data_IF_059244555943
#
_entry.id   IF_059244555943
#
_cell.length_a   1.000
_cell.length_b   1.000
_cell.length_c   1.000
_cell.angle_alpha   90.00
_cell.angle_beta   90.00
_cell.angle_gamma   90.00
#
_symmetry.space_group_name_H-M   'P 1'
#
loop_
_entity.id
_entity.type
_entity.pdbx_description
1 polymer ?
#
# COMPACT_ATOMS: atom_id res chain seq x y z
N UNK A 1 -7.11 -34.45 25.37
CA UNK A 1 -7.70 -35.40 24.37
C UNK A 1 -7.85 -36.71 24.66
N UNK A 2 -7.57 -37.11 26.10
CA UNK A 2 -7.27 -38.57 26.26
C UNK A 2 -7.93 -39.12 27.32
N UNK A 3 -9.57 -38.27 27.96
CA UNK A 3 -10.48 -38.43 28.82
C UNK A 3 -11.83 -39.12 28.34
N UNK A 4 -11.82 -39.08 27.28
CA UNK A 4 -13.43 -39.94 25.97
C UNK A 4 -13.13 -41.08 25.85
N UNK A 5 -12.44 -41.98 25.99
CA UNK A 5 -12.13 -43.20 25.93
C UNK A 5 -12.31 -44.20 27.06
N UNK A 6 -12.53 -43.80 27.99
CA UNK A 6 -12.46 -44.35 29.79
C UNK A 6 -13.80 -45.05 29.69
N UNK A 7 -14.68 -44.70 28.75
CA UNK A 7 -16.19 -44.79 29.44
C UNK A 7 -17.26 -45.60 28.79
N UNK A 8 -17.05 -46.10 27.38
CA UNK A 8 -17.11 -47.47 26.70
C UNK A 8 -16.79 -48.76 27.07
N UNK A 9 -15.54 -49.43 27.88
CA UNK A 9 -15.64 -50.37 28.26
C UNK A 9 -16.26 -50.64 29.36
N UNK A 10 -17.26 -50.36 30.04
CA UNK A 10 -18.28 -50.81 31.02
C UNK A 10 -19.62 -51.25 30.47
N UNK A 11 -20.07 -51.43 29.68
CA UNK A 11 -21.14 -51.23 28.88
C UNK A 11 -21.94 -52.76 28.95
N UNK A 12 -20.10 -53.65 27.83
CA UNK A 12 -20.54 -54.58 27.54
C UNK A 12 -20.41 -56.07 28.63
N UNK A 13 -20.63 -55.99 29.62
CA UNK A 13 -19.84 -57.04 30.84
C UNK A 13 -21.81 -58.38 31.64
N UNK A 14 -22.83 -57.87 31.00
CA UNK A 14 -23.86 -58.55 30.88
C UNK A 14 -24.65 -58.72 30.64
N UNK A 15 -24.39 -59.83 29.86
CA UNK A 15 -25.94 -61.13 29.23
C UNK A 15 -24.91 -62.23 28.67
N UNK A 16 -24.83 -62.93 29.18
CA UNK A 16 -24.20 -64.46 28.90
C UNK A 16 -25.01 -65.88 29.96
N UNK A 17 -26.17 -65.53 30.06
CA UNK A 17 -27.05 -67.05 30.70
C UNK A 17 -27.80 -66.73 29.55
N UNK A 18 -27.88 -68.39 28.66
CA UNK A 18 -28.93 -68.75 27.97
C UNK A 18 -29.57 -69.93 28.86
N UNK A 19 -31.11 -70.37 28.49
CA UNK A 19 -31.59 -71.05 28.45
C UNK A 19 -31.96 -72.27 27.16
N UNK A 20 -31.59 -73.57 27.14
CA UNK A 20 -31.78 -74.38 26.58
C UNK A 20 -33.13 -74.88 25.91
N UNK A 21 -32.75 -74.60 24.26
CA UNK A 21 -34.24 -74.81 23.59
C UNK A 21 -34.25 -76.56 23.53
N UNK A 22 -34.78 -77.39 24.08
CA UNK A 22 -35.46 -78.75 23.77
C UNK A 22 -36.61 -78.42 22.61
N UNK A 23 -36.61 -79.88 22.16
CA UNK A 23 -37.66 -79.62 21.10
C UNK A 23 -38.96 -79.68 21.11
N UNK A 24 -39.75 -79.06 20.91
CA UNK A 24 -41.31 -79.17 20.51
C UNK A 24 -41.82 -78.72 19.16
N UNK A 25 -42.26 -79.90 18.34
CA UNK A 25 -43.14 -79.55 16.92
C UNK A 25 -43.87 -79.04 16.57
N UNK A 26 -44.03 -78.24 15.73
CA UNK A 26 -45.06 -77.16 14.74
C UNK A 26 -46.34 -78.22 14.82
N UNK A 27 -46.97 -76.80 15.09
CA UNK A 27 -48.59 -76.51 15.14
C UNK A 27 -48.52 -75.49 14.56
N UNK A 28 -49.23 -75.83 13.09
CA UNK A 28 -49.61 -74.81 11.83
C UNK A 28 -50.81 -74.41 12.69
N UNK A 29 -51.13 -73.60 13.05
CA UNK A 29 -52.56 -72.75 13.43
C UNK A 29 -52.65 -71.10 13.42
N UNK A 30 -52.98 -70.71 12.20
CA UNK A 30 -53.58 -69.71 11.77
C UNK A 30 -54.20 -68.72 13.04
N UNK A 31 -53.16 -67.60 13.05
CA UNK A 31 -53.84 -66.26 13.77
C UNK A 31 -53.23 -64.95 13.66
N UNK A 32 -54.64 -63.92 13.56
CA UNK A 32 -54.68 -63.26 12.67
C UNK A 32 -53.66 -62.07 12.55
N UNK A 33 -53.43 -61.04 11.78
CA UNK A 33 -52.95 -59.99 11.52
C UNK A 33 -53.36 -58.84 12.73
N UNK A 34 -53.27 -58.72 13.54
CA UNK A 34 -53.50 -57.54 14.56
C UNK A 34 -52.44 -56.27 13.94
N UNK A 35 -52.64 -54.85 14.15
CA UNK A 35 -51.60 -53.85 13.20
C UNK A 35 -51.12 -53.69 14.91
N UNK A 36 -49.77 -53.89 14.65
CA UNK A 36 -48.81 -53.66 15.79
C UNK A 36 -49.08 -51.67 16.09
N UNK A 37 -49.43 -51.53 16.61
CA UNK A 37 -49.06 -50.04 16.99
C UNK A 37 -47.61 -49.66 17.24
N UNK A 38 -47.09 -49.09 16.21
CA UNK A 38 -45.64 -48.63 16.37
C UNK A 38 -45.49 -47.17 17.62
N UNK A 39 -45.01 -47.34 18.82
CA UNK A 39 -44.84 -47.03 19.94
C UNK A 39 -44.60 -45.47 19.46
N UNK A 40 -45.07 -44.33 19.68
CA UNK A 40 -45.21 -42.83 19.59
C UNK A 40 -43.81 -42.22 20.17
N UNK A 41 -42.78 -42.55 19.61
CA UNK A 41 -41.43 -41.60 19.95
C UNK A 41 -40.39 -41.42 18.98
N UNK A 42 -40.15 -42.20 17.57
CA UNK A 42 -39.15 -42.32 16.98
C UNK A 42 -39.91 -41.34 15.56
N UNK A 43 -39.59 -40.40 15.84
CA UNK A 43 -39.41 -39.49 14.37
C UNK A 43 -38.52 -39.98 13.25
N UNK A 44 -38.90 -40.00 12.12
CA UNK A 44 -38.65 -40.41 10.82
C UNK A 44 -36.83 -39.98 10.64
N UNK A 45 -36.93 -38.77 11.13
CA UNK A 45 -35.57 -38.41 10.98
C UNK A 45 -34.73 -38.55 12.19
N UNK A 46 -34.98 -39.24 13.29
CA UNK A 46 -34.02 -40.15 14.29
C UNK A 46 -33.17 -41.27 13.69
N UNK A 47 -34.51 -42.13 12.89
CA UNK A 47 -34.39 -43.49 11.98
C UNK A 47 -33.14 -42.81 11.04
N UNK A 48 -33.53 -42.00 10.69
CA UNK A 48 -32.36 -41.30 9.51
C UNK A 48 -31.20 -41.55 9.70
N UNK A 49 -31.03 -40.26 10.69
CA UNK A 49 -29.95 -39.98 11.78
C UNK A 49 -29.11 -41.80 12.10
N UNK A 50 -29.76 -42.18 12.26
CA UNK A 50 -28.56 -43.56 13.68
C UNK A 50 -28.65 -44.77 11.97
N UNK A 51 -29.46 -44.43 11.03
CA UNK A 51 -28.83 -44.53 9.75
C UNK A 51 -27.76 -44.44 8.80
N UNK A 52 -27.23 -43.22 9.05
CA UNK A 52 -25.72 -42.73 8.64
C UNK A 52 -24.75 -42.69 9.50
N UNK A 53 -25.53 -43.14 11.12
CA UNK A 53 -24.60 -43.45 11.62
C UNK A 53 -23.49 -44.40 11.71
N UNK A 54 -24.80 -45.30 11.68
CA UNK A 54 -24.38 -47.15 11.48
C UNK A 54 -23.79 -47.22 10.05
N UNK A 55 -23.91 -46.39 9.03
CA UNK A 55 -23.26 -46.16 7.79
C UNK A 55 -21.78 -46.00 7.60
N UNK A 56 -21.35 -45.17 8.97
CA UNK A 56 -20.31 -44.26 9.16
C UNK A 56 -19.48 -45.31 9.80
N UNK A 57 -20.13 -45.72 10.43
CA UNK A 57 -19.47 -46.78 11.78
C UNK A 57 -18.88 -48.35 11.14
N UNK A 58 -20.08 -49.05 9.60
CA UNK A 58 -19.78 -50.08 8.58
C UNK A 58 -18.73 -49.39 8.01
N UNK A 59 -18.93 -48.07 7.38
CA UNK A 59 -17.27 -47.94 6.74
C UNK A 59 -16.34 -47.65 7.54
N UNK A 60 -16.50 -47.15 8.44
CA UNK A 60 -14.80 -47.08 9.85
C UNK A 60 -14.47 -48.49 10.24
N UNK A 61 -15.31 -49.82 10.25
CA UNK A 61 -15.28 -51.10 10.34
C UNK A 61 -14.35 -52.04 9.22
N UNK A 62 -14.77 -51.62 7.86
CA UNK A 62 -14.25 -51.78 6.54
C UNK A 62 -13.30 -51.56 6.47
N UNK A 63 -12.65 -50.22 6.46
CA UNK A 63 -11.49 -49.36 6.76
C UNK A 63 -10.71 -50.25 7.73
N UNK A 64 -11.05 -50.76 8.66
CA UNK A 64 -9.86 -51.52 9.68
C UNK A 64 -9.58 -52.51 9.20
N UNK A 65 -10.91 -53.40 8.97
CA UNK A 65 -10.44 -54.56 8.17
C UNK A 65 -9.81 -54.93 7.27
N UNK A 66 -9.75 -53.41 5.86
CA UNK A 66 -9.03 -53.36 5.10
C UNK A 66 -7.22 -52.98 5.50
N UNK A 67 -7.25 -52.38 6.45
CA UNK A 67 -5.49 -51.91 6.98
C UNK A 67 -4.87 -53.76 7.40
N UNK A 68 -6.34 -54.27 8.00
CA UNK A 68 -5.50 -55.86 8.83
C UNK A 68 -5.31 -56.49 7.53
N UNK A 69 -6.18 -57.22 6.73
CA UNK A 69 -5.77 -57.71 5.37
C UNK A 69 -4.67 -57.35 4.96
N UNK A 70 -4.52 -56.06 4.26
CA UNK A 70 -3.09 -55.80 3.89
C UNK A 70 -2.26 -55.79 4.37
N UNK A 71 -1.96 -55.81 5.96
CA UNK A 71 -0.86 -56.22 7.17
C UNK A 71 -0.76 -57.82 6.67
N UNK A 72 -1.90 -58.32 7.00
CA UNK A 72 -1.41 -59.70 6.94
C UNK A 72 -1.05 -60.29 5.51
N UNK A 73 -1.12 -59.66 4.27
CA UNK A 73 -1.17 -60.35 2.97
C UNK A 73 0.66 -59.98 3.05
N UNK A 74 0.87 -58.96 3.50
CA UNK A 74 2.24 -58.14 3.11
C UNK A 74 3.25 -59.08 3.94
N UNK A 75 3.21 -59.08 5.34
CA UNK A 75 3.52 -60.20 6.90
C UNK A 75 3.21 -61.50 6.51
N UNK A 76 2.59 -61.71 6.27
CA UNK A 76 1.87 -63.52 6.79
C UNK A 76 2.32 -64.12 5.85
N UNK A 77 2.15 -63.51 4.54
CA UNK A 77 2.21 -64.78 3.01
C UNK A 77 3.62 -65.14 3.13
N UNK A 78 4.97 -64.55 3.53
CA UNK A 78 6.02 -65.11 3.76
C UNK A 78 6.10 -66.40 4.82
N UNK A 79 5.33 -66.51 5.66
CA UNK A 79 5.34 -67.51 6.80
C UNK A 79 4.67 -69.22 5.86
N UNK A 80 3.29 -69.03 5.27
CA UNK A 80 2.77 -70.08 4.65
C UNK A 80 3.48 -70.36 3.28
N UNK A 81 4.18 -70.04 2.43
CA UNK A 81 4.71 -70.26 1.48
C UNK A 81 5.39 -71.35 1.56
N UNK A 82 6.25 -71.80 2.79
CA UNK A 82 7.83 -72.45 3.05
C UNK A 82 7.42 -74.15 3.75
N UNK A 83 5.24 -74.34 4.35
CA UNK A 83 5.65 -75.63 5.05
C UNK A 83 4.48 -76.48 3.94
N UNK A 84 4.67 -77.18 3.00
CA UNK A 84 3.95 -78.10 1.91
C UNK A 84 4.97 -78.56 1.14
N UNK A 85 6.31 -79.34 1.34
CA UNK A 85 7.35 -79.73 0.05
C UNK A 85 7.81 -80.86 1.16
N UNK A 86 7.08 -81.26 1.84
CA UNK A 86 7.92 -82.05 2.90
C UNK A 86 7.05 -83.56 3.14
N UNK A 87 5.39 -83.16 2.62
CA UNK A 87 4.31 -84.71 2.87
C UNK A 87 3.81 -85.51 1.55
N UNK A 88 3.98 -84.81 0.76
CA UNK A 88 4.23 -85.79 -0.50
C UNK A 88 5.05 -86.83 -0.66
N UNK A 89 4.43 -87.95 -0.39
CA UNK A 89 4.82 -89.29 -0.28
C UNK A 89 3.87 -90.16 0.40
N UNK A 90 2.67 -90.54 0.29
CA UNK A 90 1.65 -91.69 0.05
C UNK A 90 -0.21 -91.00 -0.40
N UNK A 91 -0.22 -91.95 -1.28
CA UNK A 91 -1.85 -92.39 -1.45
C UNK A 91 -2.90 -91.72 -1.68
N UNK A 92 -3.22 -91.22 -2.97
CA UNK A 92 -4.37 -90.31 -3.48
C UNK A 92 -5.79 -91.36 -2.61
N UNK A 93 -6.87 -90.30 -2.82
CA UNK A 93 -7.98 -90.55 -3.47
C UNK A 93 -8.66 -89.20 -3.93
N UNK A 94 -9.00 -89.04 -5.01
CA UNK A 94 -9.50 -87.83 -5.37
C UNK A 94 -11.59 -88.16 -4.55
N UNK A 95 -11.64 -87.45 -3.68
CA UNK A 95 -12.87 -86.96 -3.39
C UNK A 95 -13.07 -85.25 -3.67
N UNK A 96 -13.71 -85.45 -4.37
CA UNK A 96 -14.41 -83.93 -5.12
C UNK A 96 -15.98 -83.52 -4.05
N UNK A 97 -15.56 -82.35 -3.06
CA UNK A 97 -16.36 -81.95 -2.33
C UNK A 97 -16.63 -81.00 -2.84
N UNK A 98 -17.92 -80.31 -3.24
CA UNK A 98 -18.41 -79.36 -3.35
C UNK A 98 -18.72 -78.71 -2.23
N UNK A 99 -18.37 -77.07 -1.92
CA UNK A 99 -19.35 -76.28 -0.88
C UNK A 99 -19.29 -76.48 0.58
N UNK A 100 -18.10 -75.72 1.03
CA UNK A 100 -17.67 -75.26 2.38
C UNK A 100 -16.60 -74.67 2.27
N UNK A 101 -17.06 -73.22 2.56
CA UNK A 101 -15.87 -71.85 2.48
C UNK A 101 -14.31 -72.78 2.97
N UNK A 102 -13.00 -72.28 2.35
CA UNK A 102 -11.88 -72.57 2.74
C UNK A 102 -11.79 -71.56 3.70
N UNK A 103 -12.36 -71.97 5.21
CA UNK A 103 -12.04 -71.41 6.05
C UNK A 103 -9.81 -71.62 6.49
N UNK A 104 -9.09 -70.51 5.79
CA UNK A 104 -8.05 -70.55 6.34
C UNK A 104 -7.87 -70.67 7.73
N UNK A 105 -7.30 -72.23 8.05
CA UNK A 105 -7.00 -72.95 9.30
C UNK A 105 -6.07 -72.24 9.58
N UNK A 106 -5.80 -71.30 10.19
CA UNK A 106 -4.41 -70.88 10.37
C UNK A 106 -4.21 -68.86 10.56
N UNK A 107 -5.48 -68.71 10.27
CA UNK A 107 -5.54 -67.11 10.26
C UNK A 107 -5.25 -66.82 12.01
N UNK A 108 -3.78 -66.56 12.28
CA UNK A 108 -2.98 -65.86 13.53
C UNK A 108 -3.74 -64.76 13.78
N UNK A 109 -5.09 -64.68 14.85
CA UNK A 109 -5.69 -63.75 15.40
C UNK A 109 -4.68 -62.39 15.86
N UNK A 110 -4.64 -61.45 14.85
CA UNK A 110 -3.03 -60.47 15.81
C UNK A 110 -3.54 -59.76 17.16
N UNK A 111 -3.05 -59.75 17.84
CA UNK A 111 -2.85 -59.38 19.37
C UNK A 111 -3.35 -58.13 19.21
N UNK A 112 -4.27 -57.85 20.59
CA UNK A 112 -4.40 -56.36 20.50
C UNK A 112 -2.88 -55.31 20.33
N UNK A 113 -2.00 -55.80 21.13
CA UNK A 113 -0.49 -54.86 20.78
C UNK A 113 -0.39 -54.73 19.03
N UNK A 114 -0.13 -56.33 18.20
CA UNK A 114 -0.12 -55.43 17.02
C UNK A 114 -0.83 -55.25 16.11
N UNK A 115 -2.31 -55.54 16.51
CA UNK A 115 -3.41 -54.53 15.96
C UNK A 115 -2.98 -53.15 15.93
N UNK A 116 -2.42 -52.43 17.42
CA UNK A 116 -2.30 -51.02 17.54
C UNK A 116 -1.23 -50.55 17.27
N UNK A 117 0.05 -51.58 16.77
CA UNK A 117 1.22 -51.34 15.88
C UNK A 117 0.59 -51.39 14.01
N UNK A 118 -0.06 -51.92 13.67
CA UNK A 118 -0.46 -52.05 12.40
C UNK A 118 -1.41 -50.59 12.34
N UNK A 119 -2.24 -50.09 13.32
CA UNK A 119 -3.10 -49.21 13.01
C UNK A 119 -1.97 -47.67 13.51
N UNK A 120 -1.01 -47.60 13.75
CA UNK A 120 -0.40 -46.89 14.30
C UNK A 120 0.36 -46.39 12.49
N UNK A 121 1.33 -47.37 12.13
CA UNK A 121 1.75 -47.70 11.08
C UNK A 121 0.74 -47.19 9.57
N UNK A 122 -1.01 -47.29 10.15
CA UNK A 122 -1.18 -47.19 8.83
C UNK A 122 -1.76 -45.63 8.85
N UNK A 123 -2.07 -44.82 10.42
CA UNK A 123 -2.03 -43.78 10.56
C UNK A 123 -0.27 -42.62 10.04
N UNK A 124 0.64 -43.64 10.31
CA UNK A 124 1.78 -42.71 9.30
C UNK A 124 1.67 -42.59 8.11
N UNK A 125 1.50 -44.06 7.39
CA UNK A 125 1.14 -43.60 6.18
C UNK A 125 0.26 -42.74 5.75
N UNK A 126 -0.75 -42.42 6.32
CA UNK A 126 -2.05 -42.26 6.01
C UNK A 126 -1.64 -40.52 5.90
N UNK A 127 -0.68 -40.15 7.09
CA UNK A 127 -0.22 -39.02 7.56
C UNK A 127 0.66 -38.60 6.55
N UNK A 128 1.29 -39.35 5.81
CA UNK A 128 2.61 -39.33 5.30
C UNK A 128 2.03 -38.99 3.40
N UNK A 129 0.79 -39.89 3.22
CA UNK A 129 0.30 -39.75 2.04
C UNK A 129 -0.46 -38.06 1.68
N UNK A 130 -1.33 -37.65 2.87
CA UNK A 130 -1.39 -36.51 3.22
C UNK A 130 -1.06 -35.42 3.21
N UNK A 131 0.21 -35.51 3.79
CA UNK A 131 1.69 -34.45 3.68
C UNK A 131 2.05 -33.92 2.06
N UNK A 132 2.20 -35.42 1.38
CA UNK A 132 2.26 -35.55 -0.08
C UNK A 132 1.36 -34.80 -1.55
N UNK A 133 0.15 -35.67 -1.08
CA UNK A 133 -1.08 -34.72 -1.62
C UNK A 133 -1.05 -33.59 -1.31
N UNK A 134 -1.11 -32.87 -0.07
CA UNK A 134 -1.00 -31.39 0.05
C UNK A 134 0.17 -30.85 -0.83
N UNK A 135 1.44 -31.13 -0.50
CA UNK A 135 2.42 -30.29 -1.03
C UNK A 135 2.03 -30.38 -3.14
N UNK A 136 1.54 -31.89 -3.46
CA UNK A 136 1.27 -31.73 -5.01
C UNK A 136 0.23 -31.07 -5.13
N UNK A 137 -0.61 -30.68 -4.63
CA UNK A 137 -1.87 -29.88 -4.74
C UNK A 137 -1.61 -28.56 -4.43
N UNK A 138 -0.71 -27.96 -3.44
CA UNK A 138 -0.34 -26.51 -3.53
C UNK A 138 0.30 -25.62 -4.56
N UNK A 139 0.94 -26.81 -4.98
CA UNK A 139 1.53 -26.12 -6.37
C UNK A 139 1.20 -26.08 -7.30
N UNK A 140 0.23 -26.50 -8.12
CA UNK A 140 -0.94 -26.13 -9.04
C UNK A 140 -1.38 -24.90 -8.91
N UNK A 141 -2.45 -25.06 -7.38
CA UNK A 141 -3.15 -23.91 -7.13
C UNK A 141 -2.56 -22.70 -6.88
N UNK A 142 -1.11 -22.56 -6.43
CA UNK A 142 -0.26 -21.69 -6.09
C UNK A 142 0.28 -20.94 -7.94
N UNK A 143 0.49 -21.93 -8.88
CA UNK A 143 0.18 -21.54 -10.03
C UNK A 143 -0.87 -21.20 -10.55
N UNK A 144 -1.87 -21.71 -10.52
CA UNK A 144 -3.30 -21.27 -11.12
C UNK A 144 -3.26 -19.77 -10.44
N UNK A 145 -3.02 -19.38 -9.27
CA UNK A 145 -3.35 -18.19 -8.30
C UNK A 145 -2.79 -16.97 -8.85
N UNK A 146 -1.47 -17.46 -9.52
CA UNK A 146 -0.35 -16.82 -9.91
C UNK A 146 -0.67 -15.99 -11.19
N UNK A 147 -0.95 -17.14 -12.23
CA UNK A 147 -1.83 -16.57 -13.39
C UNK A 147 -2.85 -15.73 -13.34
N UNK A 148 -4.12 -15.99 -12.68
CA UNK A 148 -5.38 -15.66 -12.08
C UNK A 148 -4.98 -13.90 -11.97
N UNK A 149 -3.89 -14.04 -11.23
CA UNK A 149 -3.56 -12.47 -10.52
C UNK A 149 -2.68 -11.56 -11.93
N UNK A 150 -1.68 -12.52 -12.42
CA UNK A 150 -0.81 -11.93 -13.88
C UNK A 150 -2.45 -11.50 -14.91
N UNK A 151 -3.54 -12.40 -15.17
CA UNK A 151 -3.88 -12.00 -15.95
C UNK A 151 -4.85 -11.13 -15.81
N UNK A 152 -5.81 -10.52 -14.37
CA UNK A 152 -6.36 -9.55 -13.98
C UNK A 152 -5.20 -8.24 -14.39
N UNK A 153 -4.01 -8.15 -13.99
CA UNK A 153 -3.20 -7.01 -13.90
C UNK A 153 -2.92 -6.63 -15.58
N UNK A 154 -2.97 -8.06 -16.53
CA UNK A 154 -2.57 -7.44 -18.18
C UNK A 154 -3.92 -7.14 -18.24
N UNK A 155 -4.99 -7.77 -17.73
CA UNK A 155 -5.93 -6.74 -18.39
C UNK A 155 -6.83 -5.38 -18.16
N UNK A 156 -6.31 -5.01 -17.22
CA UNK A 156 -6.51 -3.86 -16.65
C UNK A 156 -5.39 -2.76 -17.51
N UNK A 157 -3.85 -3.36 -17.38
CA UNK A 157 -2.75 -2.96 -17.77
C UNK A 157 -2.67 -2.21 -19.13
N UNK A 158 -2.79 -3.54 -20.20
CA UNK A 158 -3.04 -3.77 -21.24
C UNK A 158 -3.83 -2.11 -22.05
N UNK A 159 -5.35 -2.35 -21.82
CA UNK A 159 -5.56 -0.89 -22.61
C UNK A 159 -5.24 0.65 -21.77
N UNK A 160 -5.36 0.72 -20.82
CA UNK A 160 -4.21 1.71 -20.86
C UNK A 160 -3.08 2.29 -21.14
N UNK A 161 -2.25 0.76 -21.42
CA UNK A 161 -0.67 1.31 -22.32
C UNK A 161 -0.91 1.26 -23.57
N UNK A 162 -2.35 0.24 -24.16
CA UNK A 162 -2.50 1.30 -25.68
C UNK A 162 -3.49 2.53 -26.25
N UNK A 163 -3.97 3.11 -24.92
CA UNK A 163 -4.55 4.37 -24.98
C UNK A 163 -3.16 5.30 -24.94
N UNK A 164 -2.28 5.17 -23.76
CA UNK A 164 -0.96 6.22 -23.60
C UNK A 164 -0.10 6.12 -24.95
N UNK A 165 -0.13 4.55 -25.36
CA UNK A 165 0.75 4.78 -26.94
C UNK A 165 0.41 5.33 -27.64
N UNK A 166 -1.06 5.65 -27.77
CA UNK A 166 -1.50 6.11 -29.13
C UNK A 166 -1.49 7.59 -28.81
N UNK A 167 -1.62 7.99 -27.99
CA UNK A 167 -1.52 9.27 -26.99
C UNK A 167 -0.60 9.98 -27.47
N UNK A 168 0.60 9.59 -26.69
CA UNK A 168 1.90 9.89 -26.69
C UNK A 168 3.21 9.35 -27.92
N UNK A 169 2.90 8.72 -28.81
CA UNK A 169 3.41 8.11 -30.07
C UNK A 169 3.23 8.27 -31.25
N UNK A 170 1.41 7.96 -31.58
CA UNK A 170 0.74 8.48 -32.58
C UNK A 170 0.45 9.69 -33.16
N UNK A 171 -0.52 10.26 -31.95
CA UNK A 171 -0.78 11.37 -32.04
C UNK A 171 -0.05 12.15 -31.71
N UNK A 172 1.09 12.43 -30.84
CA UNK A 172 1.68 13.95 -30.89
C UNK A 172 3.19 13.43 -31.68
N UNK A 173 3.27 12.13 -31.83
CA UNK A 173 4.82 11.76 -32.85
C UNK A 173 4.61 12.21 -34.12
N UNK A 174 3.68 11.83 -34.86
CA UNK A 174 2.88 12.02 -35.96
C UNK A 174 3.50 13.16 -36.74
N UNK A 175 4.64 13.40 -37.82
CA UNK A 175 4.54 14.17 -38.46
C UNK A 175 3.80 14.01 -39.66
N UNK A 176 2.98 15.19 -39.94
CA UNK A 176 2.02 15.50 -41.39
C UNK A 176 2.83 15.37 -42.61
N UNK A 177 4.27 15.96 -42.37
CA UNK A 177 5.05 16.19 -43.79
C UNK A 177 5.43 14.84 -44.31
N UNK A 178 6.07 14.21 -43.37
CA UNK A 178 6.79 13.01 -43.42
C UNK A 178 6.02 11.71 -43.46
N UNK A 179 3.99 11.91 -43.43
CA UNK A 179 3.30 11.00 -43.03
C UNK A 179 4.02 9.76 -41.81
N UNK A 180 4.75 9.86 -41.43
CA UNK A 180 5.12 8.75 -40.47
C UNK A 180 5.30 9.38 -39.02
N UNK A 181 5.67 8.49 -38.15
CA UNK A 181 6.06 9.13 -36.51
C UNK A 181 7.11 8.84 -36.40
N UNK A 182 7.85 10.43 -36.00
CA UNK A 182 9.29 10.57 -35.17
C UNK A 182 9.36 9.31 -34.49
N UNK A 183 11.01 8.73 -34.59
CA UNK A 183 11.45 7.50 -34.49
C UNK A 183 11.77 8.49 -33.01
N UNK A 184 12.15 9.36 -32.47
CA UNK A 184 12.54 9.63 -30.83
C UNK A 184 11.46 9.79 -29.97
N UNK A 185 10.02 9.79 -30.78
CA UNK A 185 9.19 9.49 -30.04
C UNK A 185 8.73 8.32 -29.33
N UNK A 186 9.41 6.96 -30.37
CA UNK A 186 8.99 6.39 -29.96
C UNK A 186 10.16 5.59 -29.01
N UNK A 187 11.41 5.85 -29.41
CA UNK A 187 12.28 5.66 -28.18
C UNK A 187 12.35 6.41 -27.12
N UNK A 188 11.58 7.48 -27.05
CA UNK A 188 11.07 8.29 -25.62
C UNK A 188 10.18 7.47 -24.91
N UNK A 189 9.22 7.32 -25.38
CA UNK A 189 8.32 6.20 -25.13
C UNK A 189 9.04 4.34 -24.65
N UNK A 190 9.33 3.67 -25.26
CA UNK A 190 10.14 2.61 -24.68
C UNK A 190 11.29 3.08 -23.50
N UNK A 191 11.83 4.03 -23.63
CA UNK A 191 12.27 4.63 -22.85
C UNK A 191 11.90 4.39 -20.78
N UNK A 192 10.25 5.08 -20.97
CA UNK A 192 9.77 5.56 -20.15
C UNK A 192 8.99 4.02 -19.40
N UNK A 193 8.61 2.88 -20.52
CA UNK A 193 8.16 2.06 -20.28
C UNK A 193 9.28 0.92 -19.64
N UNK A 194 10.93 1.02 -20.23
CA UNK A 194 11.38 0.11 -19.44
C UNK A 194 11.96 0.58 -18.07
N UNK A 195 11.65 1.80 -17.49
CA UNK A 195 12.27 2.76 -16.41
C UNK A 195 11.12 1.97 -15.31
N UNK A 196 9.51 2.00 -15.89
CA UNK A 196 8.02 1.90 -15.59
C UNK A 196 8.27 0.00 -14.83
N UNK A 197 8.96 -0.57 -15.72
CA UNK A 197 9.00 -2.26 -15.63
C UNK A 197 10.00 -2.52 -14.69
N UNK A 198 11.13 -1.49 -14.52
CA UNK A 198 11.63 -1.63 -13.43
C UNK A 198 11.74 -1.76 -12.38
N UNK A 199 10.80 -0.35 -12.24
CA UNK A 199 10.53 0.25 -10.90
C UNK A 199 9.09 -0.98 -10.39
N UNK A 200 8.18 -1.29 -11.20
CA UNK A 200 7.27 -2.35 -11.21
C UNK A 200 7.76 -3.78 -10.13
N UNK A 201 9.12 -4.25 -10.76
CA UNK A 201 9.61 -5.23 -10.35
C UNK A 201 10.13 -4.97 -9.29
N UNK A 202 11.08 -3.86 -9.26
CA UNK A 202 11.46 -3.40 -7.96
C UNK A 202 10.88 -3.68 -6.47
N UNK A 203 9.18 -2.72 -6.54
CA UNK A 203 8.30 -2.51 -6.26
C UNK A 203 8.14 -4.64 -6.05
N UNK A 204 7.61 -5.49 -6.49
CA UNK A 204 7.60 -6.73 -6.25
C UNK A 204 8.18 -7.55 -5.74
N UNK A 205 9.30 -7.46 -5.83
CA UNK A 205 10.57 -7.85 -5.24
C UNK A 205 10.54 -7.77 -3.55
N UNK A 206 10.06 -5.91 -3.26
CA UNK A 206 10.08 -5.46 -2.27
C UNK A 206 8.82 -5.99 -1.21
N UNK A 207 7.66 -5.91 -2.11
CA UNK A 207 6.14 -6.78 -1.68
C UNK A 207 6.69 -8.11 -0.83
N UNK A 208 7.24 -8.86 -2.28
CA UNK A 208 7.38 -10.57 -1.80
C UNK A 208 8.47 -10.37 -1.03
N UNK A 209 9.55 -10.11 -0.49
CA UNK A 209 10.22 -9.86 1.02
C UNK A 209 9.52 -9.51 2.11
N UNK A 210 8.88 -8.63 2.02
CA UNK A 210 8.03 -8.46 3.44
C UNK A 210 6.46 -9.39 3.60
N UNK A 211 6.19 -9.95 2.38
CA UNK A 211 5.22 -10.95 2.71
C UNK A 211 5.72 -12.14 2.90
N UNK A 212 7.30 -12.51 2.98
CA UNK A 212 8.12 -13.56 3.11
C UNK A 212 8.13 -14.23 4.56
N UNK A 213 8.60 -12.61 5.22
CA UNK A 213 8.86 -11.95 6.40
C UNK A 213 7.82 -12.25 6.83
N UNK A 214 6.82 -11.59 6.79
CA UNK A 214 5.71 -11.93 7.72
C UNK A 214 4.82 -13.12 7.77
N UNK A 215 4.97 -13.55 6.61
CA UNK A 215 4.82 -15.43 7.17
C UNK A 215 5.61 -15.84 7.75
N UNK A 216 6.92 -16.08 7.71
CA UNK A 216 7.43 -16.61 8.71
C UNK A 216 7.48 -16.00 10.22
N UNK A 217 7.24 -14.88 10.31
CA UNK A 217 6.73 -14.12 11.32
C UNK A 217 5.59 -14.99 12.23
N UNK A 218 4.52 -14.97 11.64
CA UNK A 218 3.17 -15.76 11.46
C UNK A 218 3.32 -17.32 12.08
N UNK A 219 4.36 -18.06 11.44
CA UNK A 219 4.47 -19.40 11.60
C UNK A 219 5.30 -19.33 12.82
N UNK A 220 6.65 -18.50 12.86
CA UNK A 220 6.74 -18.66 14.98
C UNK A 220 5.70 -18.12 15.58
N UNK A 221 5.08 -17.49 15.63
CA UNK A 221 4.02 -17.09 16.69
C UNK A 221 2.98 -18.30 16.58
N UNK A 222 2.59 -18.58 15.43
CA UNK A 222 1.79 -20.05 16.03
C UNK A 222 2.28 -21.18 16.49
N UNK A 223 3.57 -21.59 16.50
CA UNK A 223 4.22 -22.17 17.42
C UNK A 223 4.91 -22.05 18.53
N UNK A 224 5.62 -20.99 18.72
CA UNK A 224 5.13 -20.13 19.98
C UNK A 224 4.08 -20.48 20.82
N UNK A 225 2.67 -19.79 20.17
CA UNK A 225 1.34 -20.17 20.86
C UNK A 225 1.24 -21.80 21.30
N UNK A 226 1.73 -22.80 20.52
CA UNK A 226 1.79 -24.08 20.51
C UNK A 226 2.50 -24.73 21.70
N UNK A 227 3.86 -23.78 22.11
CA UNK A 227 4.75 -24.53 23.33
C UNK A 227 4.42 -23.84 24.15
N UNK A 228 3.97 -22.62 24.61
CA UNK A 228 3.23 -21.53 25.52
C UNK A 228 2.10 -22.49 26.22
N UNK A 229 1.05 -22.85 25.23
CA UNK A 229 0.21 -24.18 25.50
C UNK A 229 0.37 -25.21 25.94
N UNK A 230 1.38 -25.62 25.74
CA UNK A 230 2.07 -27.03 26.57
C UNK A 230 2.36 -26.91 27.58
N UNK A 231 3.37 -25.58 27.28
CA UNK A 231 4.23 -25.31 29.34
C UNK A 231 3.42 -24.65 30.23
N UNK A 232 2.68 -23.80 29.71
CA UNK A 232 1.91 -22.93 31.06
C UNK A 232 0.26 -23.79 31.51
N UNK A 233 -0.24 -23.56 32.84
CA UNK A 233 -1.37 -24.04 33.50
C UNK A 233 -2.45 -23.35 32.40
N UNK A 234 -3.73 -23.89 32.48
CA UNK A 234 -4.64 -22.59 31.24
C UNK A 234 -4.66 -21.38 32.21
N UNK A 235 -4.23 -21.16 33.67
CA UNK A 235 -4.42 -19.86 34.51
C UNK A 235 -3.43 -19.00 34.05
N UNK A 236 -2.35 -19.74 34.11
CA UNK A 236 -1.00 -18.57 33.83
C UNK A 236 -1.10 -18.15 32.20
N UNK A 237 -2.06 -19.02 31.36
CA UNK A 237 -1.06 -18.37 29.94
C UNK A 237 -2.47 -17.17 29.58
N UNK A 238 -3.57 -17.74 30.17
CA UNK A 238 -4.73 -16.60 30.17
C UNK A 238 -4.11 -14.81 31.21
N UNK A 239 -3.19 -15.25 32.01
CA UNK A 239 -2.94 -14.45 32.48
C UNK A 239 -1.30 -13.61 31.69
N UNK A 240 -1.15 -14.25 30.81
CA UNK A 240 0.31 -14.08 30.06
C UNK A 240 -0.70 -13.32 28.90
N UNK A 241 -1.77 -13.92 27.99
CA UNK A 241 -2.58 -13.70 27.63
C UNK A 241 -3.12 -11.89 27.45
N UNK A 242 -3.48 -11.73 28.73
CA UNK A 242 -3.82 -10.42 29.60
C UNK A 242 -3.27 -9.59 29.24
N UNK A 243 -1.83 -9.80 29.66
CA UNK A 243 -0.65 -8.72 29.38
C UNK A 243 -0.17 -8.27 28.37
N UNK A 244 -0.21 -9.77 27.27
CA UNK A 244 0.52 -9.13 25.98
C UNK A 244 -1.02 -8.45 25.08
N UNK A 245 -2.04 -8.57 25.69
CA UNK A 245 -3.31 -7.66 25.39
C UNK A 245 -3.14 -6.26 25.15
N UNK A 246 -3.00 -6.19 26.48
CA UNK A 246 -2.19 -4.74 27.26
C UNK A 246 -1.31 -4.00 26.55
N UNK A 247 -0.21 -4.66 26.17
CA UNK A 247 1.45 -4.49 25.93
C UNK A 247 0.99 -3.68 24.53
N UNK A 248 0.08 -4.99 23.81
CA UNK A 248 -0.21 -4.33 21.98
C UNK A 248 -1.11 -3.19 22.09
N UNK A 249 -1.71 -3.21 23.42
CA UNK A 249 -2.79 -1.78 23.02
C UNK A 249 -2.21 -0.59 23.46
N UNK A 250 -0.90 -0.41 24.29
CA UNK A 250 0.04 0.41 24.34
C UNK A 250 0.56 1.20 23.27
N UNK A 251 1.00 -0.15 22.63
CA UNK A 251 1.53 -0.03 21.47
C UNK A 251 1.29 0.79 20.19
N UNK A 252 -0.09 0.36 19.71
CA UNK A 252 -0.92 0.90 19.06
C UNK A 252 -1.36 2.30 19.12
N UNK A 253 -1.29 2.57 20.66
CA UNK A 253 -1.66 3.99 20.75
C UNK A 253 -0.37 5.02 20.57
N UNK A 254 0.64 4.14 21.22
CA UNK A 254 1.80 5.07 20.41
C UNK A 254 2.70 5.02 19.02
N UNK A 255 2.14 3.89 18.35
CA UNK A 255 2.18 4.30 16.75
C UNK A 255 1.40 5.26 16.47
N UNK A 256 -0.18 5.68 16.67
CA UNK A 256 -0.77 6.72 16.37
C UNK A 256 -0.54 8.05 16.61
N UNK A 257 0.16 7.77 18.01
CA UNK A 257 0.97 9.46 18.23
C UNK A 257 2.00 9.31 17.48
N UNK A 258 2.87 8.55 16.65
CA UNK A 258 3.65 9.15 15.85
C UNK A 258 3.20 9.17 14.35
N UNK A 259 2.25 8.47 14.32
CA UNK A 259 1.30 8.62 13.22
C UNK A 259 0.92 10.20 13.15
N UNK A 260 0.33 10.99 14.17
CA UNK A 260 0.04 12.18 13.98
C UNK A 260 1.34 13.22 14.19
N UNK A 261 2.30 12.78 15.20
CA UNK A 261 3.71 13.72 14.83
C UNK A 261 4.19 13.69 13.45
N UNK A 262 4.45 12.34 12.64
CA UNK A 262 4.67 12.55 11.47
C UNK A 262 3.75 13.69 10.53
N UNK A 263 2.38 13.74 11.01
CA UNK A 263 1.65 14.53 10.19
C UNK A 263 1.46 15.77 10.62
N UNK A 264 2.27 16.51 11.45
CA UNK A 264 2.66 17.81 12.19
C UNK A 264 3.47 17.85 10.94
N UNK A 265 5.04 17.18 11.29
CA UNK A 265 6.04 17.30 10.94
C UNK A 265 6.03 17.78 9.39
N UNK A 266 4.97 16.73 8.68
CA UNK A 266 5.15 17.31 7.41
C UNK A 266 4.41 19.04 7.07
N UNK A 267 3.29 18.63 7.88
CA UNK A 267 2.49 19.93 7.64
C UNK A 267 3.40 21.42 8.06
N UNK A 268 4.51 20.91 9.09
CA UNK A 268 5.22 22.51 9.01
C UNK A 268 6.58 22.22 8.28
N UNK A 269 7.00 21.16 7.58
CA UNK A 269 7.79 21.71 6.56
C UNK A 269 6.94 21.88 5.18
N UNK A 270 5.82 21.96 5.03
CA UNK A 270 5.17 22.76 4.54
C UNK A 270 5.19 24.24 4.31
N UNK A 271 4.83 24.43 5.50
CA UNK A 271 5.31 26.01 5.73
C UNK A 271 6.23 26.30 5.64
N UNK A 272 7.46 25.71 6.29
CA UNK A 272 8.95 26.48 5.94
C UNK A 272 8.92 26.52 4.90
N UNK A 273 8.64 25.22 3.81
CA UNK A 273 8.73 26.06 2.58
C UNK A 273 8.45 26.65 2.06
N UNK A 274 6.88 27.10 2.54
CA UNK A 274 6.05 28.47 1.86
C UNK A 274 7.11 30.19 2.59
N UNK A 275 7.62 29.90 3.40
CA UNK A 275 8.05 30.55 4.10
C UNK A 275 9.56 31.06 3.67
N UNK A 276 10.02 30.12 3.30
CA UNK A 276 11.63 30.27 2.46
C UNK A 276 11.20 31.00 1.00
N UNK A 277 10.00 30.47 0.41
CA UNK A 277 9.66 31.09 -0.96
C UNK A 277 9.38 32.62 -0.96
N UNK A 278 8.59 32.67 0.24
CA UNK A 278 8.19 34.36 0.66
C UNK A 278 9.54 35.13 0.91
N UNK A 279 10.51 34.65 1.71
CA UNK A 279 11.51 35.48 1.81
C UNK A 279 12.43 35.63 0.97
N UNK A 280 12.70 34.39 -0.10
CA UNK A 280 13.52 35.31 -1.42
C UNK A 280 12.80 36.09 -2.22
N UNK A 281 11.36 35.57 -2.29
CA UNK A 281 10.66 37.24 -2.85
C UNK A 281 10.82 38.14 -2.50
N UNK A 282 10.96 38.68 -1.22
CA UNK A 282 11.39 39.95 -0.04
C UNK A 282 12.45 40.40 -0.91
N UNK A 283 13.80 39.30 -0.62
CA UNK A 283 14.97 39.27 -0.97
C UNK A 283 14.90 40.11 -2.10
N UNK A 284 14.72 39.69 -3.19
CA UNK A 284 14.90 39.93 -4.72
C UNK A 284 14.56 41.56 -4.91
N UNK A 285 13.06 41.68 -3.99
CA UNK A 285 12.77 43.13 -4.13
C UNK A 285 13.57 44.19 -3.70
N UNK A 286 14.23 43.43 -2.61
CA UNK A 286 15.08 44.48 -1.88
C UNK A 286 16.06 44.80 -2.64
N UNK A 287 17.03 43.62 -3.16
CA UNK A 287 17.83 43.90 -4.03
C UNK A 287 17.58 44.72 -5.59
N UNK A 288 16.27 44.68 -6.11
CA UNK A 288 15.75 45.24 -7.19
C UNK A 288 15.67 46.94 -6.49
N UNK A 289 14.64 47.32 -4.97
CA UNK A 289 15.07 48.51 -4.25
C UNK A 289 16.21 49.22 -4.36
N UNK A 290 17.33 48.44 -3.79
CA UNK A 290 18.50 48.62 -3.71
C UNK A 290 19.03 49.45 -4.98
N UNK A 291 18.67 48.77 -5.77
CA UNK A 291 19.68 48.94 -7.16
C UNK A 291 18.94 50.30 -8.01
N UNK A 292 17.66 50.23 -7.83
CA UNK A 292 16.76 51.44 -8.40
C UNK A 292 17.53 52.78 -7.32
N UNK A 293 17.78 52.63 -5.97
CA UNK A 293 18.02 53.77 -4.98
C UNK A 293 19.71 54.03 -5.70
N UNK A 294 20.59 53.31 -5.90
CA UNK A 294 22.00 53.34 -6.56
C UNK A 294 21.56 54.13 -7.60
N UNK A 295 20.78 53.80 -8.51
CA UNK A 295 20.48 54.41 -9.48
C UNK A 295 19.91 56.52 -9.54
N UNK A 296 19.27 56.15 -8.60
CA UNK A 296 18.68 57.65 -8.40
C UNK A 296 19.46 58.26 -7.73
N UNK A 297 20.86 57.67 -6.74
CA UNK A 297 21.68 58.71 -6.06
C UNK A 297 22.96 58.80 -7.44
N UNK A 298 23.15 58.16 -8.01
CA UNK A 298 23.49 58.41 -9.44
C UNK A 298 23.35 59.98 -10.11
N UNK A 299 21.90 59.53 -10.19
CA UNK A 299 21.05 60.37 -11.35
C UNK A 299 20.92 61.82 -10.44
N UNK A 300 21.01 61.74 -9.12
CA UNK A 300 21.11 62.85 -8.77
C UNK A 300 22.36 64.01 -8.09
N UNK A 301 23.87 63.67 -8.07
CA UNK A 301 24.84 63.41 -8.37
C UNK A 301 25.25 64.03 -9.44
N UNK A 302 24.70 63.88 -10.83
CA UNK A 302 24.83 64.15 -12.13
C UNK A 302 24.09 66.03 -12.32
N UNK A 303 22.65 65.84 -11.50
CA UNK A 303 21.93 66.69 -11.57
C UNK A 303 22.88 67.99 -10.34
N UNK A 304 23.36 67.64 -9.39
CA UNK A 304 24.38 68.37 -8.75
C UNK A 304 25.41 68.99 -9.56
N UNK A 305 26.10 67.92 -9.87
CA UNK A 305 27.09 69.09 -10.82
C UNK A 305 27.11 69.66 -12.21
N UNK A 306 25.53 69.48 -12.60
CA UNK A 306 24.62 70.49 -13.71
C UNK A 306 24.83 71.53 -12.83
N UNK A 307 24.14 71.30 -11.82
CA UNK A 307 23.70 72.68 -10.86
C UNK A 307 24.97 73.16 -10.74
N UNK A 308 26.24 73.19 -10.26
CA UNK A 308 27.34 73.88 -10.24
C UNK A 308 27.75 74.46 -11.41
N UNK A 309 27.36 73.45 -12.36
CA UNK A 309 27.69 74.27 -13.58
C UNK A 309 27.21 75.64 -14.15
N UNK A 310 26.03 75.43 -14.02
CA UNK A 310 24.88 76.55 -14.61
C UNK A 310 25.25 77.70 -13.16
N UNK A 311 25.60 77.38 -12.34
CA UNK A 311 25.49 78.28 -10.86
C UNK A 311 27.56 79.05 -11.51
N UNK A 312 27.87 78.18 -12.27
CA UNK A 312 29.32 79.04 -12.32
C UNK A 312 28.95 79.92 -13.48
N UNK A 313 28.04 79.69 -14.82
CA UNK A 313 28.03 80.29 -15.82
C UNK A 313 27.16 81.50 -15.62
N UNK A 314 26.37 81.46 -14.58
CA UNK A 314 25.45 82.38 -13.96
C UNK A 314 26.52 83.56 -13.32
N UNK A 315 27.84 82.98 -12.29
CA UNK A 315 28.41 83.42 -11.86
C UNK A 315 29.47 84.86 -13.17
N UNK A 316 29.76 84.20 -14.04
CA UNK A 316 30.44 84.38 -15.57
C UNK A 316 29.59 85.68 -15.54
N UNK A 317 28.46 85.49 -15.99
CA UNK A 317 27.23 86.34 -16.77
C UNK A 317 27.13 87.56 -16.09
N UNK A 318 27.03 87.49 -14.41
CA UNK A 318 27.34 88.18 -13.76
C UNK A 318 28.22 89.53 -13.29
N UNK A 319 29.40 88.89 -13.88
CA UNK A 319 31.02 89.37 -13.91
C UNK A 319 30.73 90.47 -15.30
N UNK A 320 30.28 89.62 -15.88
CA UNK A 320 30.21 90.51 -17.29
C UNK A 320 29.19 91.31 -17.75
N UNK A 321 28.12 91.19 -16.95
CA UNK A 321 26.91 92.56 -16.81
C UNK A 321 27.91 93.36 -16.14
N UNK A 322 28.17 93.40 -15.04
CA UNK A 322 29.41 94.27 -14.11
C UNK A 322 30.13 95.03 -14.77
N UNK A 323 31.24 94.75 -15.79
CA UNK A 323 32.03 94.76 -16.35
C UNK A 323 31.36 96.16 -18.06
N UNK A 324 30.27 95.30 -17.95
CA UNK A 324 29.71 96.48 -19.63
C UNK A 324 28.89 97.71 -18.75
N UNK A 325 28.23 97.25 -17.45
CA UNK A 325 27.77 98.35 -17.02
C UNK A 325 28.92 99.31 -15.71
N UNK A 326 30.03 98.94 -16.19
CA UNK A 326 31.46 99.80 -15.35
C UNK A 326 31.45 100.98 -17.00
N UNK A 327 31.60 99.84 -18.28
CA UNK A 327 31.81 100.68 -19.50
C UNK A 327 30.44 101.93 -20.26
N UNK A 328 29.03 101.56 -19.55
CA UNK A 328 28.01 102.24 -19.52
C UNK A 328 28.25 103.26 -18.62
N UNK A 329 28.57 103.02 -17.47
CA UNK A 329 28.74 104.58 -16.63
C UNK A 329 29.88 105.32 -17.49
N UNK A 330 31.37 104.64 -17.72
CA UNK A 330 32.37 105.61 -18.06
C UNK A 330 32.14 106.29 -19.27
N UNK A 331 30.96 106.10 -19.97
CA UNK A 331 31.21 106.59 -21.58
C UNK A 331 29.53 107.63 -21.17
N UNK A 332 29.50 109.10 -20.92
CA UNK A 332 28.89 109.82 -21.45
C UNK A 332 28.84 110.38 -22.44
N UNK A 333 27.49 109.95 -23.23
CA UNK A 333 27.39 109.92 -24.62
C UNK A 333 25.59 109.84 -24.81
N UNK A 334 25.26 111.06 -25.24
CA UNK A 334 23.83 110.88 -25.32
C UNK A 334 22.71 109.71 -26.63
N UNK A 335 23.66 108.77 -27.46
CA UNK A 335 23.32 108.31 -28.17
C UNK A 335 23.32 106.64 -27.13
N UNK A 336 24.07 106.41 -26.68
CA UNK A 336 24.39 105.27 -25.50
C UNK A 336 22.78 105.13 -24.77
N UNK A 337 22.17 105.71 -24.60
CA UNK A 337 21.18 105.88 -24.02
C UNK A 337 19.96 105.11 -24.27
N UNK A 338 19.45 105.47 -25.65
CA UNK A 338 18.84 104.46 -26.43
C UNK A 338 19.33 103.17 -26.81
N UNK A 339 20.68 102.38 -26.68
CA UNK A 339 21.00 101.43 -26.81
C UNK A 339 20.58 100.77 -25.20
N UNK A 340 21.56 101.41 -24.16
CA UNK A 340 21.49 101.25 -22.78
C UNK A 340 19.50 100.37 -22.18
N UNK A 341 18.66 101.40 -22.78
CA UNK A 341 17.09 101.15 -22.96
C UNK A 341 16.58 99.89 -23.53
N UNK A 342 17.59 99.71 -24.74
CA UNK A 342 17.25 98.55 -25.79
C UNK A 342 17.94 97.01 -25.02
N UNK A 343 19.35 97.41 -24.39
CA UNK A 343 19.89 96.45 -23.52
C UNK A 343 19.25 95.81 -22.44
N UNK A 344 18.56 96.84 -21.59
CA UNK A 344 18.04 97.03 -20.40
C UNK A 344 16.73 96.10 -20.90
N UNK A 345 16.01 96.17 -21.78
CA UNK A 345 15.49 95.31 -22.25
C UNK A 345 15.28 93.76 -23.21
N UNK A 346 16.24 93.31 -23.26
CA UNK A 346 16.95 92.56 -23.47
C UNK A 346 17.32 91.82 -22.23
N UNK A 347 17.44 92.16 -21.26
CA UNK A 347 17.99 91.91 -20.05
C UNK A 347 16.87 90.98 -19.28
N UNK A 348 15.54 91.95 -19.24
CA UNK A 348 14.63 91.99 -19.02
C UNK A 348 13.70 90.58 -19.67
N UNK A 349 13.97 90.94 -21.22
CA UNK A 349 13.69 89.42 -21.78
C UNK A 349 13.95 88.30 -21.52
N UNK A 350 15.29 88.33 -20.89
CA UNK A 350 16.16 86.94 -20.96
C UNK A 350 15.77 86.31 -19.54
N UNK A 351 15.58 87.30 -18.63
CA UNK A 351 15.24 86.96 -16.88
C UNK A 351 13.80 86.74 -17.47
N UNK A 352 13.08 87.09 -18.13
CA UNK A 352 11.64 86.06 -18.26
C UNK A 352 11.95 84.99 -18.96
N UNK A 353 12.68 84.98 -19.98
CA UNK A 353 12.87 83.85 -20.38
C UNK A 353 13.59 82.97 -19.62
N UNK A 354 14.54 83.20 -18.66
CA UNK A 354 15.21 82.20 -17.66
C UNK A 354 13.94 81.95 -16.89
N UNK A 355 13.25 83.25 -16.22
CA UNK A 355 12.18 82.66 -15.59
C UNK A 355 11.44 81.43 -15.84
N UNK A 356 10.73 81.66 -17.20
CA UNK A 356 9.90 80.27 -18.20
C UNK A 356 10.64 79.24 -18.13
N UNK A 357 11.84 78.80 -18.22
CA UNK A 357 12.28 78.32 -18.40
C UNK A 357 12.62 77.59 -16.85
N UNK A 358 12.86 77.63 -15.75
CA UNK A 358 12.48 77.60 -14.47
C UNK A 358 10.87 76.56 -14.19
N UNK A 359 10.06 77.90 -14.65
CA UNK A 359 8.62 77.14 -14.07
C UNK A 359 8.20 76.11 -15.14
N UNK A 360 9.02 75.89 -16.46
CA UNK A 360 8.74 74.28 -17.69
C UNK A 360 9.50 73.22 -16.95
N UNK A 361 11.01 73.98 -16.22
CA UNK A 361 11.62 72.61 -15.53
C UNK A 361 10.51 72.28 -14.55
N UNK A 362 9.84 72.78 -13.03
CA UNK A 362 9.06 72.91 -11.89
C UNK A 362 8.39 72.06 -12.26
N UNK A 363 7.22 72.57 -13.56
CA UNK A 363 6.01 71.93 -14.30
C UNK A 363 6.59 70.59 -14.49
N UNK A 364 7.25 69.88 -15.06
CA UNK A 364 7.83 68.20 -15.94
C UNK A 364 8.92 67.88 -14.33
N UNK A 365 9.02 68.43 -13.46
CA UNK A 365 9.34 67.68 -11.61
C UNK A 365 8.20 67.54 -11.21
N UNK A 366 7.44 68.30 -11.13
CA UNK A 366 6.18 68.17 -10.72
C UNK A 366 5.31 67.21 -11.47
N UNK A 367 4.99 66.99 -12.56
CA UNK A 367 4.63 66.12 -13.57
C UNK A 367 5.13 64.57 -13.18
N UNK A 368 6.69 64.28 -13.37
CA UNK A 368 7.57 63.27 -12.57
C UNK A 368 7.20 62.75 -11.36
N UNK A 369 6.89 63.82 -10.56
CA UNK A 369 6.85 63.28 -9.19
C UNK A 369 5.02 62.60 -8.61
N UNK A 370 4.13 63.60 -9.89
CA UNK A 370 2.85 62.93 -9.93
C UNK A 370 2.63 61.49 -10.09
N UNK A 371 3.32 61.12 -11.68
CA UNK A 371 3.60 59.31 -12.10
C UNK A 371 4.33 59.15 -10.98
N UNK A 372 5.44 59.23 -10.48
CA UNK A 372 5.50 58.34 -9.70
C UNK A 372 4.78 58.15 -8.35
N UNK A 373 4.11 58.59 -7.94
CA UNK A 373 2.82 58.86 -6.96
C UNK A 373 1.58 57.62 -7.16
N UNK A 374 1.18 57.86 -8.70
CA UNK A 374 0.28 56.86 -9.11
C UNK A 374 0.86 55.42 -9.16
N UNK A 375 2.11 55.46 -9.83
CA UNK A 375 2.73 54.08 -9.97
C UNK A 375 3.45 53.73 -8.33
N UNK A 376 3.29 54.10 -7.58
CA UNK A 376 3.20 53.91 -6.43
C UNK A 376 1.59 53.27 -5.30
N UNK A 377 0.76 53.91 -5.93
CA UNK A 377 -0.58 53.55 -5.55
C UNK A 377 -0.92 52.21 -6.42
N UNK A 378 -0.28 52.12 -7.15
CA UNK A 378 -0.97 50.97 -8.43
C UNK A 378 -0.25 49.57 -7.51
N UNK A 379 1.36 49.89 -6.97
CA UNK A 379 1.82 49.03 -6.56
C UNK A 379 1.67 48.43 -4.85
N UNK A 380 0.82 49.31 -4.40
CA UNK A 380 0.50 49.19 -3.23
C UNK A 380 -1.03 48.46 -2.93
N UNK A 381 -1.65 48.03 -3.64
CA UNK A 381 -3.08 47.29 -3.40
C UNK A 381 -3.12 46.97 -2.70
N UNK A 382 -1.92 46.13 -1.78
CA UNK A 382 -1.95 45.07 -1.17
C UNK A 382 -2.04 45.64 0.58
N UNK A 383 -2.36 46.55 0.86
CA UNK A 383 -1.94 46.97 2.38
C UNK A 383 -3.63 47.78 2.62
N UNK A 384 -4.53 47.60 1.61
CA UNK A 384 -6.03 48.02 2.23
C UNK A 384 -7.04 46.91 2.17
N UNK A 385 -6.46 45.79 2.03
CA UNK A 385 -6.89 44.29 2.39
C UNK A 385 -7.31 44.60 3.84
N UNK A 386 -8.42 45.19 4.43
CA UNK A 386 -8.47 44.66 6.32
C UNK A 386 -8.15 43.47 6.31
N UNK A 387 -7.70 43.28 7.61
CA UNK A 387 -8.03 41.87 7.86
C UNK A 387 -9.27 41.08 8.53
N UNK A 388 -9.33 40.11 7.66
CA UNK A 388 -10.95 39.34 8.10
C UNK A 388 -11.15 38.72 9.49
N UNK A 389 -12.21 39.24 10.04
CA UNK A 389 -12.86 39.32 11.13
C UNK A 389 -12.48 37.91 11.55
N UNK A 390 -11.93 37.62 12.77
CA UNK A 390 -11.80 36.10 13.71
C UNK A 390 -13.23 35.51 13.09
N UNK A 391 -13.06 34.67 12.55
CA UNK A 391 -13.67 32.98 13.13
C UNK A 391 -13.38 32.47 14.28
N UNK A 392 -14.63 32.75 14.96
CA UNK A 392 -14.10 32.29 16.85
C UNK A 392 -14.63 30.78 16.22
N UNK A 393 -13.79 29.80 16.12
CA UNK A 393 -14.44 28.68 16.02
C UNK A 393 -14.25 28.20 18.11
N UNK A 394 -15.44 27.73 18.09
CA UNK A 394 -16.24 27.03 19.27
C UNK A 394 -15.70 25.38 18.56
#
# INVERSE_FOLDING_TARGET
MFRRLSEHSLILRRSSEGPNFEDETLGLSSFETDPVDLPEGLNISHIEALLDDMKREKAQISLENEAFENYTHQHLAHHFGKRSAQDRRQGGTYVKLRGNGIRLAGQQKLTWAEKCIVLESEITRMQHQLRRMKVECEVPINNYTANIEETEIRRTEIPALLDEFKQNVVLAGYDKRIGAVTTEHLLRYQGICMTRKETQINRLLVDSSLKRIKMRQMRWSIRQRRIWRAAFTPLEYERMRLLHRSAYREYDEMKVQIGQQRWIQSRLRSKLAEFKRRVRLELKINEDITQKLLEAKEFATCLSGRLDQVNQEIAEEEKEQESILLVIKSQKLPALHRYANKVMKIVEDKKHHVGRARLDLTKTILKVHEELWKNSQRLSPSLTEEPPESTVFN
#
